data_IF_448295888621
#
_entry.id   IF_448295888621
#
_cell.length_a   1.000
_cell.length_b   1.000
_cell.length_c   1.000
_cell.angle_alpha   90.00
_cell.angle_beta   90.00
_cell.angle_gamma   90.00
#
_symmetry.space_group_name_H-M   'P 1'
#
loop_
_entity.id
_entity.type
_entity.pdbx_description
1 polymer ?
#
# COMPACT_ATOMS: atom_id res chain seq x y z
N UNK A 1 -24.53 20.03 -6.28
CA UNK A 1 -26.04 18.79 -6.27
C UNK A 1 -26.47 18.00 -5.04
N UNK A 2 -25.27 17.25 -4.54
CA UNK A 2 -25.83 16.20 -3.57
C UNK A 2 -25.19 17.06 -2.05
N UNK A 3 -24.24 17.40 -1.96
CA UNK A 3 -24.52 18.59 -0.64
C UNK A 3 -24.81 19.47 -0.49
N UNK A 4 -25.83 19.95 -1.47
CA UNK A 4 -27.59 21.04 -1.32
C UNK A 4 -28.48 20.39 -1.20
N UNK A 5 -28.86 19.03 -1.08
CA UNK A 5 -30.12 18.64 -1.12
C UNK A 5 -29.84 18.35 0.51
N UNK A 6 -29.16 17.93 1.18
CA UNK A 6 -28.70 17.67 2.99
C UNK A 6 -29.01 18.67 3.19
N UNK A 7 -28.74 20.16 3.07
CA UNK A 7 -29.10 21.50 3.83
C UNK A 7 -30.25 21.71 3.82
N UNK A 8 -30.84 21.13 2.40
CA UNK A 8 -32.66 21.42 3.12
C UNK A 8 -33.72 20.29 3.24
N UNK A 9 -32.55 19.49 4.83
CA UNK A 9 -33.50 18.65 5.59
C UNK A 9 -34.18 18.96 6.76
N UNK A 10 -33.01 19.96 7.11
CA UNK A 10 -33.45 20.68 8.66
C UNK A 10 -32.33 21.74 8.62
N UNK A 11 -32.58 23.10 8.69
CA UNK A 11 -31.63 24.65 8.59
C UNK A 11 -30.86 24.81 10.07
N UNK A 12 -32.07 24.03 11.17
CA UNK A 12 -31.93 24.25 12.54
C UNK A 12 -31.14 23.53 13.21
N UNK A 13 -31.45 22.52 13.04
CA UNK A 13 -30.64 21.21 14.09
C UNK A 13 -30.11 20.13 13.47
N UNK A 14 -28.47 19.91 13.35
CA UNK A 14 -27.85 19.28 12.80
C UNK A 14 -28.19 17.41 12.81
N UNK A 15 -28.61 17.49 13.96
CA UNK A 15 -29.01 15.98 14.59
C UNK A 15 -30.27 15.92 13.85
N UNK A 16 -30.83 16.22 13.12
CA UNK A 16 -32.15 15.91 12.55
C UNK A 16 -31.82 15.61 11.24
N UNK A 17 -30.55 15.63 10.12
CA UNK A 17 -29.84 15.51 9.06
C UNK A 17 -29.23 14.55 8.55
N UNK A 18 -29.68 13.55 7.51
CA UNK A 18 -29.22 12.12 7.37
C UNK A 18 -27.59 12.32 7.18
N UNK A 19 -27.00 13.70 6.78
CA UNK A 19 -25.39 13.46 6.63
C UNK A 19 -24.90 14.92 6.99
N UNK A 20 -23.55 14.82 7.56
CA UNK A 20 -23.08 15.85 8.36
C UNK A 20 -21.64 15.19 7.51
N UNK A 21 -21.61 17.14 6.83
CA UNK A 21 -20.19 17.61 6.41
C UNK A 21 -19.53 18.80 6.81
N UNK A 22 -20.77 19.99 7.67
CA UNK A 22 -20.05 21.29 7.75
C UNK A 22 -18.81 20.60 9.44
N UNK A 23 -18.00 21.38 9.68
CA UNK A 23 -16.97 21.08 10.56
C UNK A 23 -18.27 21.74 12.18
N UNK A 24 -18.30 22.79 11.76
CA UNK A 24 -19.02 23.38 12.78
C UNK A 24 -20.07 22.63 13.26
N UNK A 25 -21.26 22.02 12.41
CA UNK A 25 -22.33 21.18 12.64
C UNK A 25 -21.90 20.13 13.28
N UNK A 26 -20.76 19.21 13.11
CA UNK A 26 -20.04 17.86 13.25
C UNK A 26 -20.30 18.39 14.82
N UNK A 27 -19.00 19.60 14.87
CA UNK A 27 -18.29 19.60 16.07
C UNK A 27 -19.77 19.62 17.26
N UNK A 28 -21.21 19.98 17.25
CA UNK A 28 -22.29 20.50 17.74
C UNK A 28 -23.09 19.15 17.89
N UNK A 29 -22.39 18.47 17.41
CA UNK A 29 -23.43 17.44 17.51
C UNK A 29 -22.61 16.24 18.25
N UNK A 30 -21.00 16.54 18.23
CA UNK A 30 -19.85 15.56 19.20
C UNK A 30 -20.06 16.19 20.49
N UNK A 31 -20.09 17.47 20.45
CA UNK A 31 -20.09 18.11 22.21
C UNK A 31 -21.29 17.36 23.00
N UNK A 32 -22.51 17.21 22.36
CA UNK A 32 -23.84 17.11 23.43
C UNK A 32 -24.44 15.88 23.05
N UNK A 33 -24.35 15.25 24.04
CA UNK A 33 -24.73 14.19 24.49
C UNK A 33 -26.54 14.16 24.07
N UNK A 34 -27.48 13.89 22.96
CA UNK A 34 -28.22 13.91 23.02
C UNK A 34 -28.83 13.06 21.61
N UNK A 35 -29.71 12.60 21.69
CA UNK A 35 -30.43 11.27 20.68
C UNK A 35 -29.88 12.07 19.23
N UNK A 36 -29.60 11.09 18.49
CA UNK A 36 -29.33 11.65 16.99
C UNK A 36 -29.72 10.49 16.04
N UNK A 37 -30.79 10.58 16.04
CA UNK A 37 -31.52 9.41 15.56
C UNK A 37 -31.56 9.34 13.63
N UNK A 38 -31.25 10.40 12.75
CA UNK A 38 -31.21 10.53 11.75
C UNK A 38 -30.15 10.28 11.20
N UNK A 39 -28.90 10.92 11.78
CA UNK A 39 -27.61 11.02 10.99
C UNK A 39 -27.16 9.59 10.72
N UNK A 40 -26.34 8.99 9.27
CA UNK A 40 -26.23 8.10 8.51
C UNK A 40 -24.60 8.22 8.22
N UNK A 41 -24.10 9.56 8.35
CA UNK A 41 -22.80 10.04 7.30
C UNK A 41 -22.89 11.39 8.40
N UNK A 42 -21.50 10.93 8.69
CA UNK A 42 -20.66 12.00 9.76
C UNK A 42 -19.36 11.62 8.60
N UNK A 43 -18.65 13.21 8.11
CA UNK A 43 -18.04 13.27 7.13
C UNK A 43 -16.90 14.92 7.72
N UNK A 44 -15.58 14.45 8.86
CA UNK A 44 -15.26 15.88 9.14
C UNK A 44 -14.04 16.15 8.52
N UNK A 45 -13.46 16.80 8.02
CA UNK A 45 -12.10 17.47 7.36
C UNK A 45 -11.74 18.26 8.67
N UNK A 46 -10.32 17.24 9.31
CA UNK A 46 -9.55 17.58 10.45
C UNK A 46 -8.96 18.40 10.08
N UNK A 47 -8.59 19.45 9.19
CA UNK A 47 -7.79 20.13 8.51
C UNK A 47 -7.94 21.53 8.93
N UNK A 48 -9.73 21.63 8.81
CA UNK A 48 -10.64 23.10 9.25
C UNK A 48 -10.91 23.35 10.26
N UNK A 49 -10.38 22.19 11.46
CA UNK A 49 -10.11 22.46 12.89
C UNK A 49 -9.46 23.31 13.38
N UNK A 50 -9.77 24.34 14.13
CA UNK A 50 -8.47 25.21 14.70
C UNK A 50 -8.32 25.09 15.97
N UNK A 51 -9.12 23.87 16.97
CA UNK A 51 -8.73 23.81 18.29
C UNK A 51 -8.60 22.53 18.66
N UNK A 52 -8.17 21.76 19.39
CA UNK A 52 -7.96 20.18 20.03
C UNK A 52 -9.51 20.36 20.79
N UNK A 53 -10.53 19.48 20.25
CA UNK A 53 -11.57 18.94 20.09
C UNK A 53 -11.55 17.47 21.45
N UNK A 54 -11.46 17.51 22.89
CA UNK A 54 -11.85 16.37 23.91
C UNK A 54 -12.96 15.36 23.18
N UNK A 55 -13.06 14.33 22.92
CA UNK A 55 -14.09 13.78 22.93
C UNK A 55 -14.34 12.65 23.94
N UNK A 56 -15.97 12.96 24.00
CA UNK A 56 -16.30 11.22 25.64
C UNK A 56 -16.07 10.06 25.06
N UNK A 57 -16.00 8.95 25.89
CA UNK A 57 -16.07 7.57 25.48
C UNK A 57 -16.97 7.33 24.51
N UNK A 58 -18.34 7.41 24.86
CA UNK A 58 -19.71 7.83 24.78
C UNK A 58 -20.61 7.99 23.60
N UNK A 59 -19.61 8.73 23.08
CA UNK A 59 -19.71 10.35 22.05
C UNK A 59 -20.75 9.57 21.01
N UNK A 60 -20.63 7.99 20.49
CA UNK A 60 -21.25 7.80 18.88
C UNK A 60 -22.93 6.51 19.84
N UNK A 61 -22.60 6.98 21.08
CA UNK A 61 -23.48 5.68 21.74
C UNK A 61 -25.03 5.82 21.23
N UNK A 62 -25.50 7.08 21.14
CA UNK A 62 -26.63 7.53 20.86
C UNK A 62 -27.24 7.47 19.43
N UNK A 63 -26.02 7.45 18.83
CA UNK A 63 -25.87 7.89 16.96
C UNK A 63 -26.02 6.32 16.34
N UNK A 64 -27.46 5.41 16.26
CA UNK A 64 -27.40 4.00 15.65
C UNK A 64 -27.67 3.78 14.24
N UNK A 65 -28.03 4.58 13.66
CA UNK A 65 -27.64 4.68 12.11
C UNK A 65 -27.17 4.95 11.50
N UNK A 66 -25.68 5.29 12.53
CA UNK A 66 -24.44 6.17 11.53
C UNK A 66 -23.72 5.08 10.92
N UNK A 67 -23.33 5.16 9.33
CA UNK A 67 -22.90 3.85 8.27
C UNK A 67 -21.65 4.75 7.74
N UNK A 68 -21.49 5.67 8.02
CA UNK A 68 -20.57 6.47 7.44
C UNK A 68 -19.58 7.22 8.76
N UNK A 69 -18.38 6.89 9.14
CA UNK A 69 -17.64 7.91 9.66
C UNK A 69 -15.89 8.09 9.50
N UNK A 70 -15.87 9.35 8.80
CA UNK A 70 -15.17 9.82 8.34
C UNK A 70 -14.02 10.64 8.95
N UNK A 71 -13.04 10.69 9.97
CA UNK A 71 -12.36 11.94 10.10
C UNK A 71 -10.90 12.21 9.43
N UNK A 72 -10.64 12.80 8.31
CA UNK A 72 -9.20 13.07 7.69
C UNK A 72 -8.75 14.32 7.39
N UNK A 73 -7.79 14.35 6.97
CA UNK A 73 -7.12 15.87 6.44
C UNK A 73 -6.76 15.49 5.00
N UNK A 74 -6.97 16.64 4.53
CA UNK A 74 -6.60 17.13 2.34
C UNK A 74 -5.19 17.66 2.75
N UNK A 75 -4.04 17.29 3.99
CA UNK A 75 -3.20 17.78 3.48
C UNK A 75 -2.48 17.25 2.85
N UNK A 76 -1.98 17.44 1.65
CA UNK A 76 -1.42 17.58 0.33
C UNK A 76 -0.58 16.20 0.08
N UNK A 77 -0.22 15.28 0.82
CA UNK A 77 0.73 14.49 1.44
C UNK A 77 0.04 13.17 2.00
N UNK A 78 -0.17 12.17 0.57
CA UNK A 78 -0.33 10.80 1.32
C UNK A 78 0.45 10.05 2.19
N UNK A 79 1.16 10.79 3.32
CA UNK A 79 2.28 10.43 4.22
C UNK A 79 1.38 11.46 5.20
N UNK A 80 1.27 10.69 6.63
CA UNK A 80 0.43 11.17 7.72
C UNK A 80 1.35 12.65 8.16
N UNK A 81 0.95 14.00 7.89
CA UNK A 81 1.60 15.14 8.71
C UNK A 81 2.23 14.71 10.18
N UNK A 82 3.66 15.42 10.29
CA UNK A 82 3.53 15.54 11.73
C UNK A 82 2.71 15.84 12.70
N UNK A 83 1.56 16.73 12.51
CA UNK A 83 0.37 17.40 13.02
C UNK A 83 -0.44 16.52 13.83
N UNK A 84 0.02 16.42 15.41
CA UNK A 84 -0.68 15.84 16.19
C UNK A 84 -2.00 15.99 15.61
N UNK A 85 -2.78 14.79 16.06
CA UNK A 85 -4.47 15.22 15.74
C UNK A 85 -5.29 15.91 16.53
N UNK A 86 -6.14 16.81 16.15
CA UNK A 86 -6.84 17.15 16.54
C UNK A 86 -8.45 16.82 17.47
N UNK A 87 -8.37 15.42 17.34
CA UNK A 87 -9.77 14.61 18.38
C UNK A 87 -9.02 13.92 18.79
N UNK A 88 -8.70 14.34 20.57
CA UNK A 88 -8.54 13.27 21.39
C UNK A 88 -9.57 12.88 22.35
N UNK A 89 -8.80 11.23 22.27
CA UNK A 89 -9.90 10.54 23.17
C UNK A 89 -9.39 10.72 24.37
N UNK A 90 -9.91 9.67 25.77
CA UNK A 90 -9.48 9.87 26.80
C UNK A 90 -8.40 8.53 26.88
N UNK A 91 -8.31 7.85 27.87
CA UNK A 91 -6.95 6.89 28.05
C UNK A 91 -7.45 5.88 27.50
N UNK A 92 -8.80 5.77 27.81
CA UNK A 92 -9.25 4.34 28.11
C UNK A 92 -10.19 4.07 26.55
N UNK A 93 -9.48 5.17 25.77
CA UNK A 93 -10.63 5.31 24.03
C UNK A 93 -11.79 5.40 24.22
N UNK A 94 -12.41 5.14 22.89
CA UNK A 94 -13.88 4.83 22.70
C UNK A 94 -14.53 3.93 23.57
N UNK A 95 -15.97 3.82 24.36
CA UNK A 95 -16.23 2.64 25.07
C UNK A 95 -17.53 2.38 24.43
N UNK A 96 -17.81 2.56 22.93
CA UNK A 96 -19.31 2.35 21.74
C UNK A 96 -18.46 3.30 19.95
N UNK A 97 -18.94 2.34 19.50
CA UNK A 97 -18.97 2.56 17.99
C UNK A 97 -20.15 1.74 17.48
N UNK A 98 -21.23 2.47 16.42
CA UNK A 98 -22.45 1.69 15.97
C UNK A 98 -22.07 0.46 15.09
N UNK A 99 -22.36 -0.57 15.15
CA UNK A 99 -22.46 -1.74 14.50
C UNK A 99 -22.75 -1.71 13.02
N UNK A 100 -23.72 -0.54 12.90
CA UNK A 100 -24.38 -0.03 11.45
C UNK A 100 -23.30 0.52 11.05
N UNK A 101 -22.11 0.88 11.21
CA UNK A 101 -21.09 1.49 10.83
C UNK A 101 -20.44 0.15 8.92
N UNK A 102 -20.43 1.15 8.09
CA UNK A 102 -20.00 0.20 7.06
C UNK A 102 -18.61 1.05 6.40
N UNK A 103 -18.63 2.17 6.69
CA UNK A 103 -17.09 2.55 6.70
C UNK A 103 -16.84 2.99 7.91
N UNK A 104 -15.38 2.84 7.90
CA UNK A 104 -14.97 3.92 9.29
C UNK A 104 -13.35 4.57 9.01
N UNK A 105 -13.05 5.69 8.33
CA UNK A 105 -12.21 6.40 8.18
C UNK A 105 -12.08 7.33 9.15
N UNK A 106 -10.46 7.00 9.57
CA UNK A 106 -9.76 7.78 10.75
C UNK A 106 -9.08 7.54 10.72
N UNK A 107 -8.30 8.75 10.15
CA UNK A 107 -6.82 9.40 10.06
C UNK A 107 -5.86 10.08 11.92
N UNK A 108 -5.20 8.76 11.74
CA UNK A 108 -4.65 9.40 13.24
C UNK A 108 -5.46 9.04 14.49
N UNK A 109 -6.31 7.59 14.44
CA UNK A 109 -6.93 7.48 15.47
C UNK A 109 -6.31 7.14 16.41
N UNK A 110 -6.54 7.85 17.74
CA UNK A 110 -5.21 8.05 19.19
C UNK A 110 -5.45 6.94 19.68
N UNK A 111 -6.34 6.29 19.81
CA UNK A 111 -6.16 4.96 20.90
C UNK A 111 -5.41 3.75 20.45
N UNK A 112 -5.36 3.16 21.43
CA UNK A 112 -4.61 1.87 21.14
C UNK A 112 -5.11 0.73 20.28
N UNK A 113 -6.57 0.50 20.15
CA UNK A 113 -7.96 -0.51 19.73
C UNK A 113 -8.70 0.03 19.99
N UNK A 114 -9.54 -0.77 18.92
CA UNK A 114 -11.53 -0.21 18.75
C UNK A 114 -12.00 -0.95 19.95
N UNK A 115 -12.82 -0.37 20.27
CA UNK A 115 -13.51 -0.54 21.64
C UNK A 115 -14.29 -1.99 21.59
N UNK A 116 -13.58 -3.27 22.48
CA UNK A 116 -14.15 -4.17 22.62
C UNK A 116 -15.13 -5.24 22.40
N UNK A 117 -16.48 -4.42 22.57
CA UNK A 117 -17.94 -4.19 21.90
C UNK A 117 -18.23 -3.95 20.92
N UNK A 118 -17.33 -3.54 19.70
CA UNK A 118 -17.83 -3.10 18.44
C UNK A 118 -17.81 -4.46 17.84
N UNK A 119 -18.98 -4.41 17.30
CA UNK A 119 -19.07 -5.95 16.23
C UNK A 119 -19.31 -5.43 15.02
N UNK A 120 -18.14 -5.24 13.98
CA UNK A 120 -18.20 -4.64 12.65
C UNK A 120 -18.99 -5.47 11.54
N UNK A 121 -19.77 -6.84 12.25
CA UNK A 121 -20.66 -7.79 10.89
C UNK A 121 -20.85 -6.76 9.43
N UNK A 122 -21.41 -5.61 9.51
CA UNK A 122 -21.54 -4.90 8.07
C UNK A 122 -20.50 -3.69 7.38
N UNK A 123 -19.02 -3.67 8.23
CA UNK A 123 -17.90 -2.94 7.77
C UNK A 123 -17.37 -3.58 6.32
N UNK A 124 -17.41 -2.83 5.53
CA UNK A 124 -16.94 -3.21 4.14
C UNK A 124 -15.60 -1.93 3.95
N UNK A 125 -15.61 -0.80 4.66
CA UNK A 125 -14.50 -0.17 4.32
C UNK A 125 -13.13 0.07 5.52
N UNK A 126 -12.10 -0.17 6.35
CA UNK A 126 -11.62 0.07 7.27
C UNK A 126 -10.15 1.14 6.96
N UNK A 127 -10.50 2.27 7.25
CA UNK A 127 -9.19 2.84 6.69
C UNK A 127 -8.94 3.97 8.42
N UNK A 128 -7.66 3.58 8.71
CA UNK A 128 -7.11 4.12 9.75
C UNK A 128 -5.28 4.68 9.79
N UNK A 129 -5.36 5.15 9.22
CA UNK A 129 -3.75 5.35 8.83
C UNK A 129 -3.33 6.40 9.64
N UNK A 130 -1.68 6.06 9.87
CA UNK A 130 -1.21 7.24 11.01
C UNK A 130 -1.87 6.51 12.34
N UNK A 131 -2.51 5.69 12.60
CA UNK A 131 -3.02 5.22 13.68
C UNK A 131 -2.24 4.93 15.13
N UNK A 132 -2.58 5.33 16.15
CA UNK A 132 -1.91 4.64 17.31
C UNK A 132 -2.38 3.63 17.87
N UNK A 133 -2.45 2.45 16.98
CA UNK A 133 -2.80 1.14 17.37
C UNK A 133 -1.98 0.50 17.45
N UNK A 134 -2.12 -0.39 18.54
CA UNK A 134 -1.05 -1.70 18.89
C UNK A 134 -1.91 -2.82 18.52
N UNK A 135 -3.17 -2.95 18.41
CA UNK A 135 -3.68 -4.23 17.49
C UNK A 135 -5.33 -3.59 17.46
N UNK A 136 -5.67 -4.15 16.57
CA UNK A 136 -6.79 -3.49 16.25
C UNK A 136 -8.36 -4.18 16.99
N UNK A 137 -8.57 -4.98 17.42
CA UNK A 137 -9.78 -5.59 18.43
C UNK A 137 -8.65 -6.04 19.68
N UNK A 138 -9.67 -6.57 20.83
CA UNK A 138 -9.20 -7.15 22.27
C UNK A 138 -9.81 -8.69 21.65
N UNK A 139 -9.02 -9.13 21.13
CA UNK A 139 -8.89 -10.72 20.78
C UNK A 139 -8.99 -11.06 19.72
N UNK A 140 -9.38 -12.57 19.47
CA UNK A 140 -8.78 -12.98 18.34
C UNK A 140 -10.44 -13.50 17.91
N UNK A 141 -11.44 -13.30 17.72
CA UNK A 141 -12.69 -13.57 16.88
C UNK A 141 -13.75 -12.46 16.36
N UNK A 142 -13.24 -11.85 15.43
CA UNK A 142 -14.05 -10.95 14.58
C UNK A 142 -14.29 -11.58 12.97
N UNK A 143 -15.33 -11.19 12.98
CA UNK A 143 -16.42 -11.71 11.90
C UNK A 143 -16.69 -10.13 10.92
N UNK A 144 -15.53 -9.97 9.87
CA UNK A 144 -15.87 -9.18 9.03
C UNK A 144 -15.87 -9.79 7.55
N UNK A 145 -17.16 -10.30 7.38
CA UNK A 145 -17.61 -10.88 6.22
C UNK A 145 -17.90 -9.86 4.89
N UNK A 146 -18.46 -8.78 4.93
CA UNK A 146 -18.29 -7.54 4.45
C UNK A 146 -17.10 -6.94 4.46
N UNK A 147 -15.93 -6.97 4.46
CA UNK A 147 -14.48 -6.22 4.66
C UNK A 147 -13.96 -6.54 3.44
N UNK A 148 -14.11 -5.46 2.66
CA UNK A 148 -13.33 -5.38 1.18
C UNK A 148 -11.86 -4.64 1.36
N UNK A 149 -11.58 -3.30 2.23
CA UNK A 149 -10.50 -2.99 2.13
C UNK A 149 -10.17 -2.36 3.77
N UNK A 150 -8.77 -2.77 3.55
CA UNK A 150 -8.16 -2.72 5.21
C UNK A 150 -7.02 -1.32 4.91
N UNK A 151 -7.02 -0.73 5.07
CA UNK A 151 -5.57 0.45 4.86
C UNK A 151 -5.11 0.99 6.89
N UNK A 152 -4.00 0.65 7.08
CA UNK A 152 -3.75 0.50 8.61
C UNK A 152 -2.22 1.74 8.32
N UNK A 153 -2.00 1.88 6.99
CA UNK A 153 -0.73 2.60 6.63
C UNK A 153 -0.12 3.37 7.74
N UNK A 154 1.08 3.64 8.39
CA UNK A 154 1.42 4.56 9.06
C UNK A 154 1.08 4.15 10.44
N UNK A 155 0.66 2.93 11.14
CA UNK A 155 0.20 2.48 12.63
C UNK A 155 1.58 2.31 12.82
N UNK A 156 2.34 3.22 13.10
CA UNK A 156 3.93 2.87 13.58
C UNK A 156 3.97 1.76 14.87
N UNK A 157 3.01 1.71 16.02
CA UNK A 157 2.99 1.29 17.43
C UNK A 157 2.21 -0.42 17.03
N UNK A 158 1.64 -0.60 15.62
CA UNK A 158 0.72 -1.91 15.98
C UNK A 158 1.67 -3.16 15.58
N UNK A 159 1.44 -4.09 16.63
CA UNK A 159 1.96 -4.91 16.59
C UNK A 159 1.68 -6.27 16.01
N UNK A 160 0.74 -6.52 15.79
CA UNK A 160 -0.59 -7.58 15.36
C UNK A 160 -1.94 -6.93 14.83
N UNK A 161 -2.15 -7.62 13.67
CA UNK A 161 -2.90 -7.55 12.77
C UNK A 161 -4.09 -8.62 12.81
N UNK A 162 -5.64 -8.48 12.64
CA UNK A 162 -6.80 -9.47 12.63
C UNK A 162 -6.12 -10.63 12.10
N UNK A 163 -6.66 -11.84 12.16
CA UNK A 163 -7.09 -12.75 12.01
C UNK A 163 -7.92 -12.96 10.52
N UNK A 164 -7.26 -13.77 9.76
CA UNK A 164 -7.99 -13.00 8.00
C UNK A 164 -9.05 -14.46 8.11
N UNK A 165 -9.15 -15.54 9.11
CA UNK A 165 -10.18 -16.14 8.62
C UNK A 165 -11.73 -16.11 8.68
N UNK A 166 -11.83 -15.02 9.39
CA UNK A 166 -12.86 -14.03 10.10
C UNK A 166 -13.56 -13.25 8.29
N UNK A 167 -12.56 -13.10 7.30
CA UNK A 167 -12.15 -12.03 6.77
C UNK A 167 -12.37 -12.46 4.94
N UNK A 168 -13.28 -13.28 4.51
CA UNK A 168 -12.98 -14.01 3.38
C UNK A 168 -13.15 -12.95 2.36
N UNK A 169 -13.77 -12.22 2.41
CA UNK A 169 -14.42 -10.97 1.33
C UNK A 169 -13.13 -9.87 1.45
N UNK A 170 -12.20 -10.04 2.05
CA UNK A 170 -11.01 -8.93 1.45
C UNK A 170 -10.60 -8.66 0.41
N UNK A 171 -10.63 -7.31 -0.83
CA UNK A 171 -9.90 -7.39 -1.79
C UNK A 171 -8.42 -7.13 -1.32
N UNK A 172 -8.30 -5.44 -0.51
CA UNK A 172 -7.18 -5.17 -0.99
C UNK A 172 -7.01 -4.48 0.79
N UNK A 173 -5.26 -4.94 0.66
CA UNK A 173 -4.50 -4.66 2.38
C UNK A 173 -3.66 -3.44 2.09
N UNK A 174 -3.57 -2.74 2.72
CA UNK A 174 -2.29 -1.42 3.05
C UNK A 174 -2.02 -1.73 4.24
N UNK A 175 -0.87 -1.95 4.79
CA UNK A 175 0.16 -1.73 5.53
C UNK A 175 1.64 -1.44 5.20
N UNK A 176 1.41 0.44 5.34
CA UNK A 176 2.41 1.06 5.13
C UNK A 176 3.43 1.26 6.18
N UNK A 177 4.33 1.28 6.62
CA UNK A 177 5.07 2.42 7.65
C UNK A 177 4.97 1.71 9.38
N UNK A 178 4.34 0.45 9.21
CA UNK A 178 4.05 -0.28 10.15
C UNK A 178 4.98 -0.66 11.09
N UNK A 179 5.66 -0.21 11.74
CA UNK A 179 7.53 -0.47 11.86
C UNK A 179 7.07 -1.44 13.29
N UNK A 180 6.54 -1.59 14.44
CA UNK A 180 6.27 -2.57 15.07
C UNK A 180 5.75 -3.89 14.86
N UNK A 181 5.36 -4.10 13.60
CA UNK A 181 4.91 -5.24 12.83
C UNK A 181 5.52 -6.39 12.85
N UNK A 182 5.18 -7.64 13.19
CA UNK A 182 6.41 -8.26 13.08
C UNK A 182 5.93 -10.04 12.48
N UNK A 183 4.79 -9.62 12.22
CA UNK A 183 4.06 -11.00 11.27
C UNK A 183 2.88 -10.33 10.52
N UNK A 184 2.57 -11.11 9.41
CA UNK A 184 1.41 -11.38 8.80
C UNK A 184 0.81 -12.66 9.06
N UNK A 185 -0.71 -13.02 9.50
CA UNK A 185 -0.95 -13.98 9.78
C UNK A 185 -1.01 -15.47 8.11
N UNK A 186 -0.74 -16.29 8.26
CA UNK A 186 -0.76 -17.21 7.26
C UNK A 186 -2.42 -17.58 6.55
N UNK A 187 -3.66 -16.81 7.69
CA UNK A 187 -4.74 -17.05 7.23
C UNK A 187 -5.14 -16.29 6.37
N UNK A 188 -4.23 -15.24 5.88
CA UNK A 188 -4.45 -14.63 4.49
C UNK A 188 -5.01 -15.39 3.51
N UNK A 189 -3.85 -16.44 3.24
CA UNK A 189 -4.30 -17.44 2.15
C UNK A 189 -5.66 -17.33 1.84
N UNK A 190 -6.56 -17.45 3.22
CA UNK A 190 -7.97 -17.27 2.63
C UNK A 190 -8.83 -16.64 2.06
N UNK A 191 -8.16 -15.40 1.38
CA UNK A 191 -8.68 -14.17 0.87
C UNK A 191 -8.84 -14.41 0.05
N UNK A 192 -9.75 -15.46 -0.49
CA UNK A 192 -9.55 -15.48 -2.23
C UNK A 192 -10.00 -14.63 -3.24
N UNK A 193 -10.32 -13.37 -2.72
CA UNK A 193 -11.22 -12.21 -3.06
C UNK A 193 -9.65 -10.88 -3.37
N UNK A 194 -8.99 -11.73 -2.58
CA UNK A 194 -7.65 -10.72 -2.74
C UNK A 194 -6.93 -9.85 -3.71
N UNK A 195 -6.90 -8.54 -4.83
CA UNK A 195 -6.71 -8.35 -5.66
C UNK A 195 -5.22 -7.25 -5.51
N UNK A 196 -5.24 -6.97 -4.29
CA UNK A 196 -4.00 -6.17 -3.99
C UNK A 196 -3.66 -6.32 -2.65
N UNK A 197 -2.12 -6.18 -2.43
CA UNK A 197 -1.46 -6.19 -1.14
C UNK A 197 -0.44 -5.72 -1.09
N UNK A 198 -0.62 -4.34 -0.19
CA UNK A 198 1.03 -3.29 -0.68
C UNK A 198 1.55 -3.44 1.14
N UNK A 199 2.62 -3.85 1.46
CA UNK A 199 3.42 -3.84 3.13
C UNK A 199 4.72 -3.00 2.33
N UNK A 200 4.87 -1.79 2.95
CA UNK A 200 5.77 -1.08 2.66
C UNK A 200 6.51 -0.21 3.37
N UNK A 201 7.77 -0.42 3.99
CA UNK A 201 8.16 0.42 5.08
C UNK A 201 8.27 -0.23 6.54
N UNK A 202 7.29 -1.52 6.33
CA UNK A 202 7.62 -2.27 7.56
C UNK A 202 9.11 -3.24 8.25
N UNK A 203 9.61 -2.45 8.68
CA UNK A 203 10.92 -2.87 8.85
C UNK A 203 11.53 -4.15 10.10
N UNK A 204 10.16 -4.14 10.83
CA UNK A 204 10.09 -5.59 11.92
C UNK A 204 9.54 -6.19 11.19
N UNK A 205 9.17 -6.49 10.26
CA UNK A 205 8.63 -7.72 9.44
C UNK A 205 9.43 -8.85 8.82
N UNK A 206 8.99 -9.87 9.68
CA UNK A 206 9.67 -10.95 9.19
C UNK A 206 8.69 -12.39 8.86
N UNK A 207 7.59 -12.07 9.40
CA UNK A 207 6.85 -13.53 9.21
C UNK A 207 5.26 -12.85 8.28
N UNK A 208 6.01 -13.76 7.01
CA UNK A 208 5.23 -13.05 5.82
C UNK A 208 4.81 -14.37 5.07
N UNK A 209 3.34 -14.84 4.42
CA UNK A 209 2.95 -16.25 4.35
C UNK A 209 3.92 -16.37 3.51
N UNK A 210 4.52 -17.68 3.30
CA UNK A 210 5.39 -18.33 2.05
C UNK A 210 4.84 -18.93 0.65
N UNK A 211 3.39 -19.17 0.66
CA UNK A 211 2.62 -19.68 0.02
C UNK A 211 1.59 -18.93 -0.35
N UNK A 212 1.57 -17.78 -1.21
CA UNK A 212 0.33 -17.09 -1.82
C UNK A 212 -0.74 -17.82 -2.59
N UNK A 213 -1.91 -18.63 -2.43
CA UNK A 213 -2.95 -19.37 -3.04
C UNK A 213 -4.24 -18.31 -3.49
N UNK A 214 -3.92 -17.01 -3.90
CA UNK A 214 -4.68 -16.30 -3.95
C UNK A 214 -5.26 -15.91 -5.31
N UNK A 215 -5.80 -16.53 -5.67
CA UNK A 215 -6.56 -16.88 -7.20
C UNK A 215 -7.18 -15.43 -7.85
N UNK A 216 -7.17 -14.49 -6.85
CA UNK A 216 -7.12 -12.64 -7.75
C UNK A 216 -6.34 -11.70 -7.45
N UNK A 217 -5.20 -12.20 -7.23
CA UNK A 217 -4.12 -11.41 -6.70
C UNK A 217 -3.61 -10.77 -8.16
N UNK A 218 -3.26 -9.33 -8.24
CA UNK A 218 -2.47 -8.75 -9.01
C UNK A 218 -1.89 -8.22 -8.77
N UNK A 219 -1.47 -7.49 -7.50
CA UNK A 219 -0.42 -6.22 -7.18
C UNK A 219 -0.27 -7.08 -6.02
N UNK A 220 1.65 -6.78 -5.49
CA UNK A 220 1.62 -7.54 -4.13
C UNK A 220 3.09 -6.15 -4.26
N UNK A 221 3.08 -5.33 -3.35
CA UNK A 221 4.67 -4.50 -3.06
C UNK A 221 4.67 -5.16 -1.54
N UNK A 222 6.18 -5.76 -1.62
CA UNK A 222 7.15 -5.63 -0.57
C UNK A 222 8.08 -4.68 0.17
N UNK A 223 7.73 -3.23 -0.63
CA UNK A 223 8.61 -2.28 -0.52
C UNK A 223 9.02 -1.87 1.25
N UNK A 224 10.56 -1.93 0.67
CA UNK A 224 11.24 -1.36 2.01
C UNK A 224 10.98 -2.03 3.56
N UNK A 225 11.16 -3.50 3.15
CA UNK A 225 10.83 -4.71 4.51
C UNK A 225 12.20 -5.54 3.80
N UNK A 226 13.00 -4.82 5.14
CA UNK A 226 14.18 -5.63 4.77
C UNK A 226 14.66 -6.81 5.70
N UNK A 227 13.04 -7.23 6.24
CA UNK A 227 13.61 -8.53 6.73
C UNK A 227 13.05 -9.72 6.28
N UNK A 228 12.39 -9.23 5.23
CA UNK A 228 11.53 -10.12 4.44
C UNK A 228 12.67 -10.76 3.21
N UNK A 229 13.22 -11.93 3.60
CA UNK A 229 14.17 -12.57 3.00
C UNK A 229 14.26 -13.66 1.39
N UNK A 230 12.80 -13.77 1.74
CA UNK A 230 12.28 -14.93 0.28
C UNK A 230 11.22 -14.46 0.15
N UNK A 231 11.54 -14.54 -1.52
CA UNK A 231 9.82 -14.22 -2.25
C UNK A 231 8.96 -14.98 -1.90
N UNK A 232 8.11 -14.79 -1.07
CA UNK A 232 6.46 -15.59 -1.29
C UNK A 232 6.49 -16.44 -2.71
N UNK A 233 5.68 -17.15 -2.79
CA UNK A 233 5.14 -18.74 -3.82
C UNK A 233 3.79 -17.42 -4.35
N UNK A 234 3.78 -16.50 -5.30
CA UNK A 234 2.84 -16.00 -5.84
C UNK A 234 2.02 -16.79 -7.17
N UNK A 235 0.90 -16.10 -7.17
CA UNK A 235 0.20 -16.92 -8.30
C UNK A 235 0.09 -16.43 -9.56
N UNK A 236 0.02 -16.69 -10.30
CA UNK A 236 0.47 -16.35 -12.26
C UNK A 236 -0.41 -15.41 -12.24
N UNK A 237 -1.77 -15.03 -11.38
CA UNK A 237 -2.72 -13.81 -11.88
C UNK A 237 -1.66 -12.10 -11.79
N UNK A 238 -0.70 -12.72 -11.02
CA UNK A 238 0.25 -10.86 -10.37
C UNK A 238 0.94 -10.32 -11.84
N UNK A 239 0.21 -8.87 -11.47
CA UNK A 239 0.50 -7.87 -12.63
C UNK A 239 1.87 -7.04 -12.31
N UNK A 240 2.01 -6.75 -10.92
CA UNK A 240 2.69 -6.24 -10.16
C UNK A 240 3.41 -6.42 -9.16
N UNK A 241 4.67 -6.40 -9.12
CA UNK A 241 5.18 -6.93 -8.10
C UNK A 241 6.35 -5.43 -7.85
N UNK A 242 6.41 -5.23 -6.36
CA UNK A 242 7.26 -4.33 -6.10
C UNK A 242 8.65 -4.43 -4.93
N UNK A 243 9.74 -4.95 -4.71
CA UNK A 243 10.47 -5.35 -3.89
C UNK A 243 11.81 -4.85 -3.76
N UNK A 244 11.79 -3.45 -4.27
CA UNK A 244 12.50 -2.38 -3.63
C UNK A 244 12.90 -2.40 -2.13
N UNK A 245 13.96 -2.46 -1.87
CA UNK A 245 14.66 -2.51 -0.32
C UNK A 245 14.50 -3.02 0.62
N UNK A 246 13.81 -4.29 -0.04
CA UNK A 246 13.65 -5.81 0.99
C UNK A 246 14.64 -6.34 1.26
N UNK A 247 14.58 -7.46 2.04
CA UNK A 247 15.54 -8.40 2.22
C UNK A 247 16.02 -9.29 1.07
N UNK A 248 15.21 -9.33 -0.10
CA UNK A 248 15.07 -10.60 -1.18
C UNK A 248 16.33 -10.59 -2.17
N UNK A 249 17.15 -11.65 -1.51
CA UNK A 249 18.19 -11.50 -2.70
C UNK A 249 18.09 -12.89 -3.78
N UNK A 250 17.69 -13.08 -3.61
CA UNK A 250 17.41 -13.98 -4.86
C UNK A 250 16.27 -14.26 -5.72
N UNK A 251 16.31 -13.79 -6.67
CA UNK A 251 15.26 -13.61 -7.86
C UNK A 251 15.43 -15.04 -8.99
N UNK A 252 14.85 -16.16 -8.29
CA UNK A 252 15.01 -16.83 -9.50
C UNK A 252 13.94 -17.83 -10.42
N UNK A 253 14.21 -18.48 -10.92
CA UNK A 253 13.16 -19.09 -12.32
C UNK A 253 12.31 -19.72 -11.34
N UNK A 254 12.36 -20.51 -10.45
CA UNK A 254 11.10 -20.89 -9.83
C UNK A 254 10.40 -19.85 -9.21
N UNK A 255 10.75 -18.80 -8.72
CA UNK A 255 10.10 -17.95 -8.50
C UNK A 255 9.11 -17.10 -9.03
N UNK A 256 9.81 -16.21 -10.21
CA UNK A 256 9.35 -15.12 -11.44
C UNK A 256 9.26 -16.07 -12.74
N UNK A 257 9.31 -17.16 -12.94
CA UNK A 257 9.36 -17.38 -14.13
C UNK A 257 8.05 -18.47 -14.96
N UNK A 258 6.91 -18.08 -13.80
CA UNK A 258 5.52 -18.92 -13.78
C UNK A 258 4.46 -17.46 -14.10
N UNK A 259 4.87 -16.02 -13.98
CA UNK A 259 3.97 -15.29 -13.80
C UNK A 259 4.10 -14.85 -14.91
N UNK A 260 3.49 -15.10 -15.93
CA UNK A 260 3.60 -14.91 -17.50
C UNK A 260 2.90 -13.59 -17.50
N UNK A 261 1.58 -12.97 -16.36
CA UNK A 261 0.99 -12.11 -16.63
C UNK A 261 1.79 -10.57 -16.10
N UNK A 262 3.37 -10.76 -15.41
CA UNK A 262 3.79 -9.65 -15.31
C UNK A 262 4.20 -8.72 -15.37
N UNK A 263 3.79 -7.61 -15.65
CA UNK A 263 3.32 -6.15 -16.27
C UNK A 263 4.55 -5.03 -15.70
N UNK A 264 4.83 -5.36 -14.32
CA UNK A 264 5.78 -4.89 -13.98
C UNK A 264 6.69 -4.93 -12.48
N UNK A 265 7.52 -5.25 -12.72
CA UNK A 265 8.74 -5.71 -11.57
C UNK A 265 9.74 -4.64 -11.27
N UNK A 266 9.84 -4.14 -10.28
CA UNK A 266 10.83 -3.81 -9.58
C UNK A 266 11.49 -4.75 -8.33
N UNK A 267 13.02 -4.68 -8.50
CA UNK A 267 13.88 -6.14 -7.57
C UNK A 267 14.58 -4.50 -7.04
N UNK A 268 14.47 -5.06 -5.58
CA UNK A 268 15.87 -4.21 -4.70
C UNK A 268 17.68 -3.81 -4.74
N UNK A 269 17.82 -3.30 -3.99
CA UNK A 269 19.20 -3.42 -4.15
C UNK A 269 20.08 -4.01 -3.42
N UNK A 270 19.78 -5.59 -3.14
CA UNK A 270 20.62 -6.32 -3.23
C UNK A 270 20.38 -7.41 -3.31
N UNK A 271 19.76 -8.03 -4.72
CA UNK A 271 19.41 -8.61 -5.54
C UNK A 271 20.91 -9.06 -6.27
N UNK A 272 21.30 -10.65 -5.99
CA UNK A 272 22.23 -10.89 -6.54
C UNK A 272 22.75 -11.48 -7.90
N UNK A 273 21.41 -11.56 -8.56
CA UNK A 273 20.94 -11.71 -10.15
C UNK A 273 19.91 -11.85 -10.44
N UNK A 274 19.32 -11.80 -11.59
CA UNK A 274 18.41 -12.38 -12.62
C UNK A 274 18.11 -13.22 -13.38
N UNK A 275 17.17 -13.80 -12.82
CA UNK A 275 17.44 -15.56 -14.18
C UNK A 275 17.04 -15.52 -15.31
N UNK A 276 17.05 -16.05 -16.31
CA UNK A 276 17.26 -16.17 -17.83
C UNK A 276 15.52 -15.97 -18.20
N UNK A 277 15.02 -16.77 -17.11
CA UNK A 277 13.14 -17.04 -17.55
C UNK A 277 12.47 -15.64 -17.56
N UNK A 278 13.00 -14.48 -17.17
CA UNK A 278 12.79 -13.05 -17.26
C UNK A 278 12.39 -12.57 -18.56
N UNK A 279 13.26 -13.36 -19.15
CA UNK A 279 13.19 -12.82 -20.65
C UNK A 279 11.54 -13.85 -20.97
N UNK A 280 10.92 -14.64 -20.42
CA UNK A 280 10.06 -14.97 -21.03
C UNK A 280 8.45 -14.26 -20.59
N UNK A 281 8.51 -12.76 -19.93
CA UNK A 281 7.72 -12.54 -19.13
C UNK A 281 6.92 -11.72 -20.44
N UNK A 282 6.36 -11.98 -21.64
CA UNK A 282 6.12 -11.03 -22.47
C UNK A 282 4.93 -10.10 -22.29
N UNK A 283 4.39 -10.15 -20.82
CA UNK A 283 3.56 -9.23 -20.62
C UNK A 283 4.50 -8.24 -20.29
N UNK A 284 5.51 -8.10 -19.75
CA UNK A 284 6.56 -6.99 -18.46
C UNK A 284 6.79 -6.23 -19.66
N UNK A 285 6.17 -4.80 -18.94
CA UNK A 285 6.52 -3.07 -20.15
C UNK A 285 7.78 -2.54 -18.88
N UNK A 286 7.61 -2.79 -18.01
CA UNK A 286 8.43 -2.37 -16.73
C UNK A 286 9.41 -3.02 -15.76
N UNK A 287 10.80 -2.75 -16.11
CA UNK A 287 11.43 -3.78 -15.17
C UNK A 287 12.51 -2.46 -14.80
N UNK A 288 12.62 -2.79 -13.07
CA UNK A 288 13.73 -1.90 -12.76
C UNK A 288 14.64 -3.19 -11.89
N UNK A 289 15.87 -2.32 -12.03
CA UNK A 289 16.70 -3.31 -10.76
C UNK A 289 17.75 -2.01 -10.14
N UNK A 290 17.00 -0.87 -10.07
CA UNK A 290 17.49 0.23 -9.08
C UNK A 290 18.34 -0.31 -7.88
N UNK A 291 19.58 0.59 -8.10
CA UNK A 291 19.78 0.32 -6.93
C UNK A 291 20.70 -0.97 -6.95
N UNK A 292 21.05 -2.15 -8.34
CA UNK A 292 20.82 -3.44 -8.11
C UNK A 292 22.71 -3.54 -7.13
N UNK A 293 22.66 -4.55 -6.09
CA UNK A 293 23.60 -4.29 -5.29
C UNK A 293 25.29 -4.41 -5.98
N UNK A 294 26.08 -4.62 -5.19
CA UNK A 294 27.07 -5.04 -5.86
C UNK A 294 27.68 -6.10 -6.82
N UNK A 295 26.97 -7.11 -6.48
CA UNK A 295 26.84 -8.54 -7.32
C UNK A 295 25.83 -8.90 -8.69
N UNK A 296 25.35 -7.70 -8.92
CA UNK A 296 25.13 -7.37 -10.35
C UNK A 296 25.49 -7.08 -11.14
N UNK A 297 26.68 -8.09 -11.93
CA UNK A 297 27.49 -8.02 -12.68
C UNK A 297 27.01 -7.41 -14.33
N UNK A 298 25.99 -8.47 -15.02
CA UNK A 298 25.34 -8.31 -15.84
C UNK A 298 23.91 -8.46 -15.59
N UNK A 299 22.78 -8.03 -16.59
CA UNK A 299 21.61 -8.60 -16.57
C UNK A 299 21.68 -9.87 -18.05
N UNK A 300 20.71 -10.63 -17.33
CA UNK A 300 20.10 -11.40 -18.72
C UNK A 300 20.39 -11.43 -19.91
N UNK A 301 20.72 -11.92 -20.83
CA UNK A 301 20.44 -11.53 -22.33
C UNK A 301 19.17 -11.67 -23.10
N UNK A 302 18.34 -12.58 -22.24
CA UNK A 302 17.01 -13.35 -22.48
C UNK A 302 16.03 -11.69 -22.32
N UNK A 303 16.57 -10.97 -21.55
CA UNK A 303 16.09 -9.21 -21.57
C UNK A 303 15.78 -8.80 -22.81
N UNK A 304 16.57 -8.88 -23.63
CA UNK A 304 16.62 -8.79 -25.38
C UNK A 304 15.36 -9.60 -25.81
N UNK A 305 14.81 -10.14 -25.63
CA UNK A 305 13.21 -10.84 -26.31
C UNK A 305 11.89 -10.24 -25.64
N UNK A 306 11.92 -9.04 -24.57
CA UNK A 306 11.28 -8.31 -24.34
C UNK A 306 10.40 -7.25 -24.73
N UNK A 307 10.63 -7.70 -26.51
CA UNK A 307 10.15 -6.58 -27.07
C UNK A 307 8.59 -5.38 -26.69
N UNK A 308 7.99 -5.94 -25.68
CA UNK A 308 6.82 -5.17 -24.96
C UNK A 308 7.64 -4.42 -23.87
N UNK A 309 8.59 -4.54 -23.47
CA UNK A 309 9.63 -3.34 -22.73
C UNK A 309 9.06 -1.86 -23.27
N UNK A 310 8.98 -0.92 -21.97
CA UNK A 310 9.13 0.12 -22.08
C UNK A 310 10.00 1.21 -21.39
N UNK A 311 10.04 0.12 -20.71
CA UNK A 311 11.07 1.31 -19.40
C UNK A 311 11.72 0.16 -18.65
N UNK A 312 13.27 0.28 -19.04
CA UNK A 312 14.41 -0.67 -18.41
C UNK A 312 15.24 0.61 -17.33
N UNK A 313 15.42 0.26 -16.24
CA UNK A 313 16.53 1.35 -14.91
C UNK A 313 17.19 0.30 -14.36
N UNK A 314 18.74 0.53 -14.81
CA UNK A 314 19.61 -0.42 -14.14
C UNK A 314 20.42 0.44 -13.13
N UNK A 315 19.86 2.14 -12.85
CA UNK A 315 20.76 2.92 -12.55
C UNK A 315 20.81 2.73 -11.15
N UNK A 316 22.29 3.37 -10.53
CA UNK A 316 23.01 2.82 -9.66
C UNK A 316 23.47 1.48 -9.46
N UNK A 317 23.06 0.27 -10.47
CA UNK A 317 23.96 -0.73 -10.43
C UNK A 317 25.75 -0.03 -10.43
N UNK A 318 26.06 0.13 -9.98
CA UNK A 318 27.43 0.08 -9.55
C UNK A 318 28.65 -0.49 -10.64
N UNK A 319 28.37 -2.09 -10.21
CA UNK A 319 28.67 -3.57 -11.07
C UNK A 319 28.41 -4.00 -12.28
N UNK A 320 27.72 -3.08 -12.83
CA UNK A 320 26.88 -4.11 -14.17
C UNK A 320 28.20 -3.16 -14.80
N UNK A 321 28.68 -4.52 -15.54
CA UNK A 321 29.93 -3.95 -16.83
C UNK A 321 29.36 -3.77 -17.82
N UNK A 322 27.91 -3.90 -18.39
CA UNK A 322 27.99 -3.83 -19.93
C UNK A 322 26.14 -4.63 -19.76
N UNK A 323 25.44 -3.87 -21.03
CA UNK A 323 24.73 -4.04 -21.71
C UNK A 323 24.83 -5.44 -22.19
N UNK A 324 23.21 -6.33 -22.27
CA UNK A 324 23.48 -7.45 -23.21
C UNK A 324 23.62 -6.95 -24.88
N UNK A 325 24.33 -7.55 -25.53
CA UNK A 325 24.36 -7.84 -27.37
C UNK A 325 22.46 -8.12 -27.22
N UNK A 326 21.89 -7.17 -28.58
CA UNK A 326 20.49 -7.45 -29.20
C UNK A 326 20.10 -6.89 -28.18
N UNK A 327 20.08 -5.66 -26.84
CA UNK A 327 19.31 -4.29 -26.34
C UNK A 327 18.39 -3.70 -27.38
N UNK A 328 19.13 -3.29 -28.62
CA UNK A 328 18.48 -2.87 -29.96
C UNK A 328 17.47 -3.45 -30.79
N UNK A 329 16.68 -4.77 -29.81
CA UNK A 329 15.55 -5.40 -29.90
C UNK A 329 14.18 -4.69 -29.33
N UNK A 330 14.87 -3.75 -27.93
CA UNK A 330 13.81 -3.60 -27.40
C UNK A 330 12.70 -2.32 -28.04
N UNK A 331 12.36 -2.25 -29.44
CA UNK A 331 12.22 -1.39 -30.43
C UNK A 331 10.86 -0.85 -29.47
N UNK A 332 10.00 -1.11 -28.64
CA UNK A 332 9.70 -0.43 -28.00
C UNK A 332 9.90 0.57 -26.49
N UNK A 333 11.34 0.31 -26.29
CA UNK A 333 11.81 1.04 -25.06
C UNK A 333 11.65 2.67 -25.07
N UNK A 334 11.01 3.23 -24.51
CA UNK A 334 10.90 4.71 -24.25
C UNK A 334 12.29 5.43 -23.24
N UNK A 335 12.12 4.57 -22.25
CA UNK A 335 13.42 5.11 -21.14
C UNK A 335 14.22 3.88 -20.86
N UNK A 336 15.47 4.13 -20.43
CA UNK A 336 16.79 3.60 -20.68
C UNK A 336 17.28 4.30 -19.70
N UNK A 337 17.26 3.80 -18.04
CA UNK A 337 17.96 4.24 -17.29
C UNK A 337 19.35 3.39 -16.72
N UNK A 338 20.10 4.37 -16.75
CA UNK A 338 21.99 3.72 -16.32
C UNK A 338 22.86 4.52 -15.55
N UNK A 339 21.96 5.76 -15.02
CA UNK A 339 22.55 6.67 -14.49
C UNK A 339 23.64 6.05 -13.14
N UNK A 340 24.65 6.38 -12.67
CA UNK A 340 25.57 5.50 -12.20
C UNK A 340 26.21 4.35 -11.96
N UNK A 341 25.98 3.59 -13.27
CA UNK A 341 26.63 3.02 -14.16
C UNK A 341 27.73 2.45 -13.86
N UNK A 342 28.81 2.84 -12.80
CA UNK A 342 29.87 3.38 -12.80
C UNK A 342 31.00 2.22 -13.85
N UNK A 343 31.31 1.37 -13.85
CA UNK A 343 31.43 0.10 -13.95
C UNK A 343 31.74 -0.47 -15.88
N UNK A 344 30.22 0.68 -16.57
CA UNK A 344 30.00 0.82 -17.77
C UNK A 344 31.06 1.41 -18.65
N UNK A 345 31.74 0.45 -19.30
CA UNK A 345 32.49 1.19 -20.59
C UNK A 345 32.25 1.36 -22.10
N UNK A 346 31.25 0.86 -22.34
CA UNK A 346 30.71 0.60 -23.57
C UNK A 346 29.23 0.17 -23.74
N UNK A 347 28.42 1.33 -24.91
CA UNK A 347 27.28 0.55 -24.62
C UNK A 347 26.96 -0.66 -25.82
N UNK A 348 26.10 -1.76 -26.13
CA UNK A 348 26.19 -2.17 -27.01
C UNK A 348 26.12 -1.35 -28.34
N UNK A 349 26.76 -2.19 -29.71
CA UNK A 349 26.43 -1.05 -30.72
C UNK A 349 25.26 -1.52 -31.68
N UNK A 350 24.47 -2.35 -31.18
CA UNK A 350 23.30 -2.35 -31.81
C UNK A 350 22.10 -1.64 -31.02
N UNK A 351 23.15 -0.60 -29.51
CA UNK A 351 21.73 0.24 -29.24
C UNK A 351 21.12 1.75 -30.14
N UNK A 352 21.41 1.78 -30.87
CA UNK A 352 20.72 2.36 -32.33
C UNK A 352 19.29 1.72 -32.28
N UNK A 353 19.30 0.83 -32.58
CA UNK A 353 17.73 0.04 -33.02
C UNK A 353 16.41 0.07 -31.74
N UNK A 354 16.68 0.54 -30.77
CA UNK A 354 16.09 1.51 -29.58
C UNK A 354 15.12 3.08 -30.12
N UNK A 355 14.36 2.48 -31.09
CA UNK A 355 13.88 3.51 -32.28
C UNK A 355 13.09 4.55 -31.59
N UNK A 356 12.20 3.85 -30.20
CA UNK A 356 11.39 4.54 -30.36
C UNK A 356 12.18 5.08 -28.23
N UNK A 357 13.37 5.20 -28.50
CA UNK A 357 13.75 5.54 -27.17
C UNK A 357 14.05 7.25 -26.91
N UNK A 358 13.51 8.02 -25.94
CA UNK A 358 12.99 9.10 -25.76
C UNK A 358 14.46 9.88 -24.55
N UNK A 359 13.65 8.70 -23.43
CA UNK A 359 14.70 9.19 -22.31
C UNK A 359 15.88 7.76 -21.92
N UNK A 360 17.27 8.60 -22.20
CA UNK A 360 18.97 7.84 -21.98
C UNK A 360 19.26 8.55 -21.10
N UNK A 361 19.56 7.99 -19.76
CA UNK A 361 19.96 8.51 -18.24
C UNK A 361 21.30 7.94 -18.08
N UNK A 362 22.31 8.37 -18.33
CA UNK A 362 24.05 7.65 -18.02
C UNK A 362 24.50 9.02 -17.31
N UNK A 363 23.89 9.71 -16.12
CA UNK A 363 24.53 10.33 -15.54
C UNK A 363 25.03 9.87 -14.44
N UNK A 364 26.86 10.01 -14.16
CA UNK A 364 27.70 9.47 -12.86
C UNK A 364 28.00 7.88 -14.18
N UNK A 365 27.93 7.59 -14.95
CA UNK A 365 28.79 6.56 -15.76
C UNK A 365 30.21 6.96 -15.85
N UNK A 366 30.73 7.16 -15.25
CA UNK A 366 32.30 7.97 -15.17
C UNK A 366 33.25 7.07 -16.41
N UNK A 367 33.23 5.75 -16.52
CA UNK A 367 34.17 4.96 -17.36
C UNK A 367 33.85 4.87 -18.55
N UNK A 368 32.42 5.21 -19.04
CA UNK A 368 32.00 5.33 -20.48
C UNK A 368 32.65 6.46 -21.60
N UNK A 369 33.62 5.54 -22.33
CA UNK A 369 34.37 5.72 -23.15
C UNK A 369 33.66 6.48 -24.71
N UNK A 370 32.31 6.06 -24.89
CA UNK A 370 31.58 6.83 -25.89
C UNK A 370 30.57 6.53 -26.39
N UNK A 371 29.46 7.27 -27.04
CA UNK A 371 28.40 6.52 -27.46
C UNK A 371 28.71 5.85 -28.57
N UNK A 372 28.18 4.48 -29.00
CA UNK A 372 28.38 3.93 -30.34
C UNK A 372 27.35 4.80 -31.48
#
# INVERSE_FOLDING_TARGET
MCKEIVLDEDRLDPRKRSRLWRHNDILQVLNKPKRVERVEALSLDMSQVSRIIQLCPQVFEEMDNLRLLQFYCLDDSHIPTKNPTKLHLPQQGLEYLPNTLRLLHWDRYPSASLPSNFCPENMVYLEMPGSSLTQLWEGDNVHLVNLKVCDLRGSKELIKIMDFSGVPNLEELYLGECSSLVEIPSSLQLCRKLTEIIVSGCVNLCGFPSDLRLTSLEEVGLERCPRITQLPKLPSTVKILYLEESGIKQVTAACIGHLTRLQKLRVGEIVESLPCEIGFLNCLQVLSIWGGGPKVISIPHTICNLTGLVWLDCSFSENLESLPNGIGRLERLETLGLSGCSKIRSLPSDIGGLTSLENLFLDGCVNLQGLP
#
